data_IF_675629185737
#
_entry.id   IF_675629185737
#
_cell.length_a   1.000
_cell.length_b   1.000
_cell.length_c   1.000
_cell.angle_alpha   90.00
_cell.angle_beta   90.00
_cell.angle_gamma   90.00
#
_symmetry.space_group_name_H-M   'P 1'
#
loop_
_entity.id
_entity.type
_entity.pdbx_description
1 polymer ?
#
# COMPACT_ATOMS: atom_id res chain seq x y z
N UNK A 1 -5.79 -19.66 -7.45
CA UNK A 1 -5.88 -19.62 -5.72
C UNK A 1 -4.20 -19.13 -5.72
N UNK A 2 -4.02 -17.94 -4.79
CA UNK A 2 -2.75 -17.01 -5.00
C UNK A 2 -1.82 -17.62 -3.41
N UNK A 3 -1.89 -19.20 -3.60
CA UNK A 3 -1.40 -20.26 -2.62
C UNK A 3 0.17 -20.97 -3.20
N UNK A 4 1.50 -19.57 -3.78
CA UNK A 4 2.17 -20.13 -4.26
C UNK A 4 3.26 -21.16 -3.63
N UNK A 5 3.15 -21.16 -2.19
CA UNK A 5 4.48 -22.41 -1.12
C UNK A 5 2.54 -22.66 0.11
N UNK A 6 3.05 -24.18 -0.24
CA UNK A 6 1.49 -24.46 0.80
C UNK A 6 2.79 -25.02 2.15
N UNK A 7 1.48 -24.78 2.80
CA UNK A 7 1.67 -25.16 4.34
C UNK A 7 0.73 -25.84 4.58
N UNK A 8 0.85 -27.53 5.85
CA UNK A 8 0.24 -28.35 5.58
C UNK A 8 0.07 -27.97 7.40
N UNK A 9 -0.98 -28.85 8.01
CA UNK A 9 -1.43 -27.90 9.43
C UNK A 9 -0.58 -28.43 10.21
N UNK A 10 0.17 -30.09 10.15
CA UNK A 10 1.37 -30.50 10.50
C UNK A 10 2.51 -29.38 11.18
N UNK A 11 2.68 -28.99 10.17
CA UNK A 11 4.19 -27.99 9.12
C UNK A 11 3.36 -26.71 10.62
N UNK A 12 2.18 -25.93 10.69
CA UNK A 12 2.31 -25.33 10.63
C UNK A 12 1.96 -25.00 12.44
N UNK A 13 1.20 -26.13 12.76
CA UNK A 13 1.43 -26.54 14.37
C UNK A 13 2.59 -26.89 15.23
N UNK A 14 3.57 -27.26 13.99
CA UNK A 14 5.45 -27.52 14.71
C UNK A 14 5.72 -26.21 15.03
N UNK A 15 5.72 -24.99 13.63
CA UNK A 15 5.71 -23.61 13.71
C UNK A 15 5.33 -23.05 14.99
N UNK A 16 4.29 -22.58 15.41
CA UNK A 16 3.38 -22.20 16.23
C UNK A 16 3.92 -22.77 17.72
N UNK A 17 4.15 -23.35 17.50
CA UNK A 17 4.84 -23.85 19.08
C UNK A 17 5.81 -22.64 19.64
N UNK A 18 6.61 -22.04 19.15
CA UNK A 18 6.98 -20.36 18.79
C UNK A 18 6.57 -19.70 19.55
N UNK A 19 4.95 -19.35 19.56
CA UNK A 19 4.27 -18.43 20.14
C UNK A 19 3.16 -18.96 21.04
N UNK A 20 2.90 -17.83 21.86
CA UNK A 20 2.21 -18.05 23.19
C UNK A 20 0.86 -17.35 22.13
N UNK A 21 -0.01 -18.00 21.18
CA UNK A 21 -1.18 -18.02 21.01
C UNK A 21 -2.03 -19.57 20.62
N UNK A 22 -2.22 -20.14 22.08
CA UNK A 22 -2.58 -21.22 21.37
C UNK A 22 -2.05 -22.51 20.58
N UNK A 23 -3.48 -23.28 20.61
CA UNK A 23 -2.81 -24.27 19.68
C UNK A 23 -3.75 -24.41 18.01
N UNK A 24 -3.47 -24.70 16.72
CA UNK A 24 -4.03 -24.78 15.94
C UNK A 24 -5.47 -25.33 16.01
N UNK A 25 -6.42 -24.85 15.40
CA UNK A 25 -7.72 -24.98 15.39
C UNK A 25 -8.17 -25.16 13.88
N UNK A 26 -7.79 -24.52 12.51
CA UNK A 26 -7.40 -24.01 11.66
C UNK A 26 -7.11 -23.79 10.64
N UNK A 27 -6.97 -23.98 9.34
CA UNK A 27 -6.05 -23.62 8.11
C UNK A 27 -6.41 -23.11 7.12
N UNK A 28 -6.87 -21.85 6.28
CA UNK A 28 -7.39 -21.33 5.15
C UNK A 28 -6.74 -20.53 4.68
N UNK A 29 -6.70 -21.03 3.65
CA UNK A 29 -5.90 -20.16 2.34
C UNK A 29 -6.70 -18.81 1.54
N UNK A 30 -5.67 -17.95 1.88
CA UNK A 30 -6.33 -16.55 0.98
C UNK A 30 -6.44 -17.00 -0.52
N UNK A 31 -7.06 -16.33 -0.78
CA UNK A 31 -7.03 -16.48 -2.65
C UNK A 31 -7.18 -14.93 -2.84
N UNK A 32 -7.49 -13.92 -2.62
CA UNK A 32 -6.76 -12.81 -2.86
C UNK A 32 -5.45 -12.77 -2.44
N UNK A 33 -4.47 -11.44 -3.54
CA UNK A 33 -3.54 -11.09 -3.21
C UNK A 33 -2.25 -12.01 -4.22
N UNK A 34 -1.20 -11.79 -4.71
CA UNK A 34 -0.76 -11.93 -5.71
C UNK A 34 0.81 -11.58 -5.78
N UNK A 35 1.18 -11.36 -4.42
CA UNK A 35 2.42 -10.97 -4.37
C UNK A 35 2.93 -12.63 -3.04
N UNK A 36 2.03 -12.59 -2.07
CA UNK A 36 2.75 -13.80 -1.19
C UNK A 36 1.81 -14.37 -0.55
N UNK A 37 1.60 -15.58 -0.02
CA UNK A 37 0.96 -16.55 0.07
C UNK A 37 0.44 -16.21 1.76
N UNK A 38 -0.68 -16.41 1.75
CA UNK A 38 -1.55 -15.95 2.77
C UNK A 38 -2.50 -16.95 3.45
N UNK A 39 -2.67 -17.23 4.26
CA UNK A 39 -3.66 -18.54 5.66
C UNK A 39 -4.47 -17.51 6.48
N UNK A 40 -5.56 -17.49 6.21
CA UNK A 40 -6.13 -17.38 7.69
C UNK A 40 -5.46 -18.60 8.58
N UNK A 41 -4.83 -18.17 9.66
CA UNK A 41 -4.87 -18.81 11.07
C UNK A 41 -5.74 -18.96 11.93
N UNK A 42 -6.34 -20.03 12.88
CA UNK A 42 -7.40 -19.48 14.10
C UNK A 42 -6.96 -20.82 14.89
N UNK A 43 -6.83 -20.36 15.64
CA UNK A 43 -5.90 -21.25 16.85
C UNK A 43 -6.97 -21.04 18.42
N UNK A 44 -6.90 -21.90 19.32
CA UNK A 44 -7.43 -21.34 20.64
C UNK A 44 -7.51 -20.15 21.10
N UNK A 45 -6.48 -19.20 20.63
CA UNK A 45 -6.23 -17.90 21.51
C UNK A 45 -7.31 -16.58 20.85
N UNK A 46 -7.20 -16.96 19.31
CA UNK A 46 -7.92 -15.99 17.87
C UNK A 46 -7.29 -16.81 16.85
N UNK A 47 -7.61 -15.29 16.32
CA UNK A 47 -7.71 -15.41 14.63
C UNK A 47 -7.03 -14.39 14.37
N UNK A 48 -5.53 -14.62 13.20
CA UNK A 48 -4.62 -14.71 13.37
C UNK A 48 -4.33 -14.66 11.08
N UNK A 49 -3.16 -13.60 10.79
CA UNK A 49 -2.82 -14.04 9.29
C UNK A 49 -1.59 -14.67 9.21
N UNK A 50 -1.21 -15.63 8.91
CA UNK A 50 0.01 -15.98 8.69
C UNK A 50 0.38 -15.32 6.98
N UNK A 51 1.00 -15.15 6.82
CA UNK A 51 2.09 -14.45 5.70
C UNK A 51 3.56 -15.18 5.37
N UNK A 52 3.86 -16.20 4.17
CA UNK A 52 4.93 -15.96 3.71
C UNK A 52 5.59 -15.26 2.88
N UNK A 53 6.22 -14.97 2.38
CA UNK A 53 6.74 -13.76 1.48
C UNK A 53 7.53 -14.39 0.58
N UNK A 54 6.76 -14.33 -0.95
CA UNK A 54 7.73 -14.86 -1.91
C UNK A 54 8.88 -14.15 -2.33
N UNK A 55 8.97 -12.77 -2.24
CA UNK A 55 9.54 -11.94 -2.87
C UNK A 55 10.57 -11.10 -2.01
N UNK A 56 10.36 -10.84 -1.21
CA UNK A 56 10.71 -10.09 0.10
C UNK A 56 12.02 -10.76 1.02
N UNK A 57 13.25 -10.28 0.88
CA UNK A 57 13.92 -10.76 1.72
C UNK A 57 14.09 -10.43 3.13
N UNK A 58 14.07 -11.36 3.79
CA UNK A 58 14.36 -10.94 4.94
C UNK A 58 15.15 -9.91 6.19
N UNK A 59 16.18 -9.69 4.73
CA UNK A 59 16.59 -8.20 5.23
C UNK A 59 15.48 -6.72 4.93
N UNK A 60 14.66 -7.06 4.36
CA UNK A 60 14.42 -5.97 3.47
C UNK A 60 12.73 -5.93 5.04
N UNK A 61 12.51 -6.81 5.31
CA UNK A 61 10.92 -7.37 6.23
C UNK A 61 10.77 -6.36 7.27
N UNK A 62 12.32 -6.35 8.29
CA UNK A 62 12.00 -5.87 9.39
C UNK A 62 11.62 -4.17 9.49
N UNK A 63 11.45 -3.48 8.76
CA UNK A 63 11.27 -2.28 8.48
C UNK A 63 9.52 -2.51 8.03
N UNK A 64 8.85 -2.97 7.73
CA UNK A 64 7.92 -3.22 7.41
C UNK A 64 6.88 -3.65 8.76
N UNK A 65 7.37 -5.05 9.32
CA UNK A 65 6.90 -5.66 10.46
C UNK A 65 7.11 -4.79 11.71
N UNK A 66 8.46 -3.68 12.12
CA UNK A 66 8.45 -2.73 12.85
C UNK A 66 7.94 -1.53 13.02
N UNK A 67 7.44 -1.24 11.87
CA UNK A 67 6.08 -0.01 11.09
C UNK A 67 5.04 0.04 11.68
N UNK A 68 4.20 -1.81 11.34
CA UNK A 68 2.90 -1.84 12.05
C UNK A 68 3.29 -2.26 13.29
N UNK A 69 3.81 -2.47 14.25
CA UNK A 69 4.03 -2.86 15.19
C UNK A 69 3.97 -1.29 15.77
N UNK A 70 4.78 -0.23 15.59
CA UNK A 70 5.13 0.91 15.73
C UNK A 70 3.39 1.61 15.56
N UNK A 71 2.41 1.89 14.78
CA UNK A 71 1.39 1.81 14.22
C UNK A 71 0.27 1.42 15.01
N UNK A 72 0.25 -0.08 15.34
CA UNK A 72 -0.53 -0.68 16.23
C UNK A 72 -0.55 -0.82 17.42
N UNK A 73 0.37 0.07 17.69
CA UNK A 73 1.25 0.40 19.48
C UNK A 73 0.09 2.18 19.86
N UNK A 74 0.35 2.85 18.48
CA UNK A 74 -0.46 4.27 18.40
C UNK A 74 -1.98 4.23 18.19
N UNK A 75 -2.59 2.85 18.41
CA UNK A 75 -3.89 2.85 18.07
C UNK A 75 -4.47 3.17 16.21
N UNK A 76 -3.35 2.80 15.45
CA UNK A 76 -3.94 2.85 13.72
C UNK A 76 -3.99 1.22 13.75
N UNK A 77 -5.58 0.98 13.45
CA UNK A 77 -6.50 -0.50 12.96
C UNK A 77 -5.52 -0.75 11.60
N UNK A 78 -3.89 -1.69 12.04
CA UNK A 78 -3.57 -2.27 11.28
C UNK A 78 -3.02 -3.28 11.95
N UNK A 79 -2.54 -4.26 11.20
CA UNK A 79 -2.50 -5.58 11.68
C UNK A 79 -1.09 -5.66 12.62
N UNK A 80 -1.01 -5.83 13.54
CA UNK A 80 0.25 -6.05 14.51
C UNK A 80 0.79 -6.89 14.76
N UNK A 81 1.73 -7.19 14.47
CA UNK A 81 2.78 -8.24 14.26
C UNK A 81 2.84 -8.80 15.17
N UNK A 82 2.71 -10.41 15.31
CA UNK A 82 3.24 -11.30 16.65
C UNK A 82 4.46 -11.87 17.02
N UNK A 83 4.91 -11.57 17.78
CA UNK A 83 6.39 -11.51 18.92
C UNK A 83 5.95 -12.53 18.83
N UNK A 84 7.68 -14.34 17.87
CA UNK A 84 7.77 -15.50 18.69
C UNK A 84 7.84 -15.17 20.42
N UNK A 85 8.48 -16.43 21.00
CA UNK A 85 9.09 -16.52 22.31
C UNK A 85 10.67 -15.92 22.67
N UNK A 86 11.00 -15.55 21.50
CA UNK A 86 12.29 -15.18 20.96
C UNK A 86 12.03 -13.73 20.83
N UNK A 87 10.81 -12.62 20.90
CA UNK A 87 11.12 -11.31 20.73
C UNK A 87 11.18 -11.14 19.44
N UNK A 88 10.85 -12.04 18.27
CA UNK A 88 11.03 -12.01 16.83
C UNK A 88 9.62 -11.83 16.25
N UNK A 89 9.15 -10.85 15.33
CA UNK A 89 8.31 -11.03 14.50
C UNK A 89 8.37 -11.85 12.66
N UNK A 90 9.67 -11.67 12.47
CA UNK A 90 9.88 -12.96 11.40
C UNK A 90 10.37 -14.22 11.77
N UNK A 91 9.54 -15.28 11.15
CA UNK A 91 10.53 -16.45 11.22
C UNK A 91 10.94 -16.70 10.05
N UNK A 92 11.04 -18.24 9.98
CA UNK A 92 10.92 -19.15 8.91
C UNK A 92 10.16 -20.24 8.92
N UNK A 93 8.80 -20.23 7.92
CA UNK A 93 8.57 -21.81 7.36
C UNK A 93 8.04 -21.84 5.64
N UNK A 94 8.80 -23.31 5.63
CA UNK A 94 9.12 -24.33 4.58
C UNK A 94 9.67 -22.97 3.75
N UNK A 95 11.16 -23.11 4.11
CA UNK A 95 12.40 -22.25 3.35
C UNK A 95 11.60 -20.93 2.67
N UNK A 96 10.62 -20.15 2.89
CA UNK A 96 10.28 -18.77 3.25
C UNK A 96 10.40 -17.88 4.73
N UNK A 97 10.90 -16.69 4.33
CA UNK A 97 10.46 -15.60 5.54
C UNK A 97 8.83 -15.83 5.41
N UNK A 98 8.89 -15.47 7.22
CA UNK A 98 7.21 -15.64 7.31
C UNK A 98 7.06 -15.07 8.83
N UNK A 99 5.68 -14.58 8.68
CA UNK A 99 5.14 -13.63 9.62
C UNK A 99 4.03 -14.50 10.05
N UNK A 100 3.27 -13.80 11.55
CA UNK A 100 2.12 -13.55 12.00
C UNK A 100 1.48 -12.37 11.99
N UNK A 101 0.87 -12.35 12.09
CA UNK A 101 -0.35 -10.36 12.28
C UNK A 101 -1.95 -10.82 12.96
N UNK A 102 -2.25 -9.97 13.52
CA UNK A 102 -3.79 -10.10 14.37
C UNK A 102 -4.52 -10.05 12.81
N UNK A 103 -5.65 -10.81 12.60
CA UNK A 103 -6.68 -10.07 11.66
C UNK A 103 -7.56 -9.70 12.13
N UNK A 104 -7.43 -8.85 10.92
CA UNK A 104 -8.69 -7.31 11.32
C UNK A 104 -10.11 -7.70 10.63
N UNK A 105 -10.59 -7.27 11.36
CA UNK A 105 -12.27 -6.86 10.46
C UNK A 105 -12.78 -6.25 9.58
N UNK A 106 -13.63 -6.78 8.84
CA UNK A 106 -14.62 -5.78 7.88
C UNK A 106 -13.93 -6.49 6.27
N UNK A 107 -14.59 -5.57 5.04
CA UNK A 107 -14.06 -6.16 3.78
C UNK A 107 -13.88 -4.95 3.14
N UNK A 108 -13.29 -5.12 1.98
CA UNK A 108 -13.06 -4.03 1.00
C UNK A 108 -14.30 -3.16 0.41
N UNK A 109 -14.09 -1.91 0.32
CA UNK A 109 -15.21 -1.17 -0.08
C UNK A 109 -14.57 -0.81 -1.58
N UNK A 110 -15.33 -1.84 -2.97
CA UNK A 110 -15.11 -1.54 -4.08
C UNK A 110 -15.96 -0.08 -4.93
N UNK A 111 -16.94 0.49 -4.25
CA UNK A 111 -18.09 1.67 -4.58
C UNK A 111 -17.71 2.68 -3.37
N UNK A 112 -16.63 3.54 -3.60
CA UNK A 112 -16.69 4.35 -2.60
C UNK A 112 -17.70 5.53 -2.27
N UNK A 113 -18.07 5.99 -1.02
CA UNK A 113 -19.22 7.36 -1.08
C UNK A 113 -18.16 8.41 0.00
N UNK A 114 -18.45 9.83 -0.57
CA UNK A 114 -18.17 10.58 0.58
C UNK A 114 -17.50 10.24 1.81
N UNK A 115 -18.51 9.54 2.60
CA UNK A 115 -18.43 9.17 4.05
C UNK A 115 -16.99 8.44 4.43
N UNK A 116 -17.17 7.22 3.22
CA UNK A 116 -15.93 5.92 3.14
C UNK A 116 -14.43 7.30 3.33
N UNK A 117 -14.31 7.98 2.20
CA UNK A 117 -13.18 9.11 1.55
C UNK A 117 -13.29 9.86 3.18
N UNK A 118 -14.10 10.25 3.71
CA UNK A 118 -13.61 11.24 5.02
C UNK A 118 -13.18 10.40 5.70
N UNK A 119 -13.77 8.71 6.11
CA UNK A 119 -13.10 7.65 7.35
C UNK A 119 -11.21 7.82 6.53
N UNK A 120 -11.51 7.55 5.33
CA UNK A 120 -10.00 7.12 4.99
C UNK A 120 -8.70 7.88 4.99
N UNK A 121 -9.84 9.91 4.66
CA UNK A 121 -8.90 10.87 5.09
C UNK A 121 -8.27 11.02 6.50
N UNK A 122 -9.33 10.57 7.20
CA UNK A 122 -8.98 10.58 9.00
C UNK A 122 -7.88 9.53 9.33
N UNK A 123 -8.26 8.65 9.42
CA UNK A 123 -7.28 7.47 9.78
C UNK A 123 -5.67 7.21 9.27
N UNK A 124 -5.80 8.42 7.42
CA UNK A 124 -4.24 8.36 7.12
C UNK A 124 -3.44 9.92 7.87
N UNK A 125 -4.49 10.35 8.07
CA UNK A 125 -3.81 11.62 8.94
C UNK A 125 -3.19 11.11 10.40
N UNK A 126 -3.85 10.15 11.06
CA UNK A 126 -3.56 9.93 12.13
C UNK A 126 -2.33 8.84 11.94
N UNK A 127 -2.30 8.28 10.63
CA UNK A 127 -0.90 7.15 10.25
C UNK A 127 0.51 8.18 10.31
N UNK A 128 -0.06 9.16 9.22
CA UNK A 128 1.05 10.17 9.38
C UNK A 128 2.11 10.95 10.94
N UNK A 129 0.56 10.98 11.66
CA UNK A 129 1.25 11.69 12.90
C UNK A 129 1.38 10.63 14.17
N UNK A 130 1.17 9.17 13.86
CA UNK A 130 1.69 8.11 14.81
C UNK A 130 2.85 7.68 13.92
N UNK A 131 3.14 7.58 12.75
CA UNK A 131 4.58 7.91 12.50
C UNK A 131 5.71 8.71 12.52
N UNK A 132 5.30 9.90 13.13
CA UNK A 132 6.54 10.77 13.68
C UNK A 132 7.79 10.26 14.67
N UNK A 133 7.16 9.06 15.07
CA UNK A 133 7.97 8.79 16.10
C UNK A 133 8.61 7.56 15.67
N UNK A 134 8.67 7.15 14.40
CA UNK A 134 9.08 6.09 13.56
C UNK A 134 10.41 6.13 13.66
N UNK A 135 11.77 5.42 13.55
CA UNK A 135 12.88 5.63 13.88
C UNK A 135 13.53 4.30 12.65
N UNK A 136 12.82 3.94 12.20
CA UNK A 136 12.92 3.11 10.58
C UNK A 136 13.53 3.91 9.46
N UNK A 137 14.28 3.68 8.42
CA UNK A 137 14.58 4.45 7.15
C UNK A 137 15.00 2.83 5.80
N UNK A 138 13.51 3.27 5.62
CA UNK A 138 13.85 2.60 3.93
C UNK A 138 13.00 3.58 3.54
N UNK A 139 13.51 4.30 2.21
CA UNK A 139 12.93 5.23 1.60
C UNK A 139 12.03 4.32 0.07
N UNK A 140 11.15 5.01 0.12
CA UNK A 140 10.13 4.30 -0.91
C UNK A 140 10.46 3.58 -2.05
N UNK A 141 10.25 2.12 -1.80
CA UNK A 141 11.00 1.33 -2.80
C UNK A 141 9.85 1.47 -4.44
N UNK A 142 9.12 2.25 -4.46
CA UNK A 142 8.49 2.06 -5.79
C UNK A 142 8.69 4.00 -6.36
N UNK A 143 9.88 4.56 -5.07
CA UNK A 143 9.73 6.04 -5.73
C UNK A 143 10.63 6.08 -6.81
N UNK A 144 11.25 7.75 -7.11
CA UNK A 144 11.66 7.97 -8.67
C UNK A 144 13.03 7.26 -8.65
N UNK A 145 13.73 6.52 -8.37
CA UNK A 145 14.26 5.77 -8.43
C UNK A 145 14.26 4.59 -9.34
N UNK A 146 13.12 4.28 -8.65
CA UNK A 146 12.67 2.72 -9.16
C UNK A 146 12.02 3.25 -10.86
N UNK A 147 11.53 3.92 -10.65
CA UNK A 147 10.77 4.92 -11.88
C UNK A 147 11.64 5.00 -13.22
N UNK A 148 12.74 5.77 -12.86
CA UNK A 148 14.05 5.54 -13.96
C UNK A 148 14.06 4.24 -14.22
N UNK A 149 14.29 3.09 -13.86
CA UNK A 149 14.81 1.84 -13.84
C UNK A 149 13.63 1.00 -14.94
N UNK A 150 12.47 0.51 -14.00
CA UNK A 150 11.22 0.46 -14.86
C UNK A 150 10.84 1.23 -16.03
N UNK A 151 10.72 2.14 -16.42
CA UNK A 151 10.75 2.97 -17.34
C UNK A 151 11.87 2.67 -18.41
N UNK A 152 12.71 2.40 -18.33
CA UNK A 152 14.11 1.50 -19.12
C UNK A 152 13.68 0.09 -19.72
N UNK A 153 13.18 -0.68 -18.59
CA UNK A 153 12.85 -2.27 -19.13
C UNK A 153 11.54 -2.24 -19.95
N UNK A 154 10.58 -1.54 -19.66
CA UNK A 154 9.36 -1.52 -20.21
C UNK A 154 9.23 -0.46 -21.82
N UNK A 155 10.30 0.25 -22.07
CA UNK A 155 10.55 1.09 -23.17
C UNK A 155 9.84 0.44 -24.39
N UNK A 156 10.83 -0.84 -24.62
CA UNK A 156 10.75 -1.68 -26.29
C UNK A 156 9.55 -2.07 -26.29
N UNK A 157 8.73 -2.05 -24.97
CA UNK A 157 6.92 -2.70 -25.29
C UNK A 157 5.98 -1.78 -25.66
N UNK A 158 6.36 -0.55 -25.40
CA UNK A 158 5.94 0.57 -25.27
C UNK A 158 5.15 1.16 -27.13
N UNK A 159 4.12 1.63 -27.30
CA UNK A 159 3.92 2.48 -28.71
C UNK A 159 4.59 4.10 -28.45
N UNK A 160 4.28 4.57 -29.58
CA UNK A 160 5.50 5.60 -29.28
C UNK A 160 4.59 6.78 -28.67
N UNK A 161 3.01 6.95 -28.53
CA UNK A 161 2.10 7.46 -27.48
C UNK A 161 2.34 7.10 -26.04
N UNK A 162 2.39 6.07 -25.63
CA UNK A 162 2.85 6.18 -24.56
C UNK A 162 4.24 6.14 -23.84
N UNK A 163 4.94 6.09 -24.72
CA UNK A 163 6.49 6.00 -24.53
C UNK A 163 6.95 7.68 -24.67
N UNK A 164 6.29 8.45 -24.81
CA UNK A 164 6.47 10.22 -25.49
C UNK A 164 5.54 10.57 -24.07
N UNK A 165 4.47 10.13 -23.59
CA UNK A 165 3.81 10.33 -22.39
C UNK A 165 4.81 9.91 -21.28
N UNK A 166 5.04 8.85 -21.19
CA UNK A 166 5.77 8.47 -20.15
C UNK A 166 7.49 9.24 -19.92
N UNK A 167 7.93 9.43 -20.98
CA UNK A 167 9.24 10.23 -21.24
C UNK A 167 9.03 11.72 -20.57
N UNK A 168 7.67 12.36 -21.39
CA UNK A 168 7.40 13.77 -20.85
C UNK A 168 7.11 14.07 -19.44
N UNK A 169 6.77 13.00 -18.73
CA UNK A 169 5.99 13.05 -17.06
C UNK A 169 7.44 12.81 -16.47
N UNK A 170 8.12 11.50 -16.98
CA UNK A 170 9.54 11.67 -16.06
C UNK A 170 10.45 12.63 -16.00
N UNK A 171 10.72 13.38 -17.09
CA UNK A 171 11.37 14.86 -17.61
C UNK A 171 10.69 16.08 -16.41
N UNK A 172 9.24 15.93 -16.31
CA UNK A 172 8.26 16.54 -15.40
C UNK A 172 8.78 16.54 -14.04
N UNK A 173 8.69 15.20 -13.45
CA UNK A 173 8.87 15.01 -12.34
C UNK A 173 10.30 15.28 -11.56
N UNK A 174 11.60 15.00 -12.61
CA UNK A 174 12.85 15.25 -12.45
C UNK A 174 13.09 16.74 -12.13
N UNK A 175 12.27 17.74 -13.04
CA UNK A 175 12.60 19.19 -12.83
C UNK A 175 11.97 19.47 -11.38
N UNK A 176 10.87 18.91 -10.77
CA UNK A 176 10.07 19.45 -9.65
C UNK A 176 10.35 18.29 -8.29
N UNK A 177 11.72 17.46 -8.49
CA UNK A 177 12.28 17.16 -7.47
C UNK A 177 12.62 17.68 -6.03
N UNK A 178 13.00 19.18 -5.57
CA UNK A 178 14.18 19.99 -4.88
C UNK A 178 12.88 20.84 -3.58
N UNK A 179 11.57 19.67 -4.13
CA UNK A 179 10.43 20.48 -2.93
C UNK A 179 10.88 19.79 -1.44
N UNK A 180 11.25 21.11 -0.72
CA UNK A 180 11.28 20.09 0.80
C UNK A 180 10.12 20.30 1.27
N UNK A 181 9.60 19.33 1.64
CA UNK A 181 8.18 18.36 1.60
C UNK A 181 8.10 17.91 3.14
N UNK A 182 7.25 18.03 3.89
CA UNK A 182 7.29 16.96 5.04
C UNK A 182 7.69 15.48 5.15
N UNK A 183 8.40 14.64 5.63
CA UNK A 183 8.50 13.39 4.70
C UNK A 183 8.41 12.78 6.29
N UNK A 184 7.99 11.28 5.93
CA UNK A 184 7.68 10.14 7.34
C UNK A 184 7.47 9.05 6.44
N UNK A 185 6.60 7.88 7.48
CA UNK A 185 6.75 6.56 7.26
C UNK A 185 5.30 7.08 6.42
N UNK A 186 5.38 6.43 5.08
CA UNK A 186 3.88 6.30 4.15
C UNK A 186 3.67 5.07 3.53
N UNK A 187 2.37 4.75 3.77
CA UNK A 187 1.78 3.57 2.83
C UNK A 187 2.65 3.04 1.29
N UNK A 188 1.99 4.23 0.94
CA UNK A 188 2.15 4.38 -0.42
C UNK A 188 1.88 3.33 -1.33
N UNK A 189 0.50 2.85 -1.43
CA UNK A 189 -0.46 2.05 -1.71
C UNK A 189 -1.60 1.92 -0.97
N UNK A 190 -2.41 2.94 -0.36
CA UNK A 190 -3.65 3.06 0.17
C UNK A 190 -5.28 3.53 -0.70
N UNK A 191 -4.78 1.71 -1.39
CA UNK A 191 -5.58 1.31 -2.03
C UNK A 191 -7.14 1.35 -1.72
N UNK A 192 -8.42 1.03 -2.19
CA UNK A 192 -9.65 0.69 -1.35
C UNK A 192 -9.69 -1.14 -1.28
N UNK A 193 -8.90 -1.50 -1.62
CA UNK A 193 -8.74 -3.48 -1.21
C UNK A 193 -7.68 -3.06 -0.39
N UNK A 194 -6.96 -2.04 -0.02
CA UNK A 194 -6.44 -1.94 1.19
C UNK A 194 -6.82 -1.72 2.54
N UNK A 195 -7.95 -1.46 2.47
CA UNK A 195 -8.72 -0.45 3.80
C UNK A 195 -10.37 -1.35 3.56
N UNK A 196 -10.32 -1.96 5.18
CA UNK A 196 -11.14 -2.85 5.71
C UNK A 196 -12.45 -2.26 6.26
N UNK A 197 -13.67 -2.55 5.83
CA UNK A 197 -14.64 -1.42 6.48
C UNK A 197 -15.83 -2.60 7.24
N UNK A 198 -16.04 -2.21 8.47
CA UNK A 198 -17.64 -2.78 9.17
C UNK A 198 -18.47 -2.02 9.27
N UNK A 199 -19.45 -1.90 7.85
CA UNK A 199 -20.78 -0.70 8.11
C UNK A 199 -19.84 0.47 7.80
N UNK A 200 -19.96 1.95 8.14
CA UNK A 200 -19.25 2.86 7.72
C UNK A 200 -17.91 3.33 8.90
N UNK A 201 -17.39 1.90 9.63
CA UNK A 201 -16.24 2.41 10.70
C UNK A 201 -15.18 1.49 9.54
N UNK A 202 -14.04 2.10 9.57
CA UNK A 202 -12.43 1.10 9.30
C UNK A 202 -12.32 0.39 10.34
N UNK A 203 -12.51 -0.81 9.69
CA UNK A 203 -12.37 -2.44 10.83
C UNK A 203 -10.16 -2.35 10.73
N UNK A 204 -10.04 -1.65 9.64
CA UNK A 204 -8.49 -2.49 9.27
C UNK A 204 -7.86 -1.62 8.21
N UNK A 205 -6.25 -0.97 8.43
CA UNK A 205 -5.92 -1.13 7.13
C UNK A 205 -4.65 -1.98 7.00
N UNK A 206 -4.46 -2.55 6.06
CA UNK A 206 -3.45 -3.78 5.51
C UNK A 206 -2.63 -3.63 4.31
N UNK A 207 -2.39 -4.27 4.59
CA UNK A 207 -0.52 -4.40 3.18
C UNK A 207 0.17 -3.18 2.86
N UNK A 208 1.05 -3.16 4.43
CA UNK A 208 2.34 -2.08 4.51
C UNK A 208 3.74 -2.55 3.40
N UNK A 209 3.72 -3.60 2.72
CA UNK A 209 4.59 -4.31 2.04
C UNK A 209 5.18 -3.43 0.89
N UNK A 210 4.53 -2.17 0.83
CA UNK A 210 5.08 -1.05 -0.28
C UNK A 210 5.58 0.26 0.55
N UNK A 211 5.16 0.23 2.24
CA UNK A 211 5.81 1.32 3.01
C UNK A 211 7.13 2.10 2.68
N UNK A 212 7.23 2.93 3.11
CA UNK A 212 8.93 3.77 2.75
C UNK A 212 8.82 5.00 3.87
N UNK A 213 9.28 5.55 3.82
CA UNK A 213 9.90 6.97 4.07
C UNK A 213 10.14 7.93 2.51
N UNK A 214 9.57 8.68 2.62
CA UNK A 214 8.90 9.69 1.77
C UNK A 214 7.99 10.99 2.54
N UNK A 215 7.39 12.12 0.77
CA UNK A 215 6.91 13.04 1.21
C UNK A 215 5.43 12.51 1.58
N UNK A 216 4.74 12.81 3.04
CA UNK A 216 3.42 12.47 3.60
C UNK A 216 2.75 13.16 2.46
N UNK A 217 2.54 13.95 1.33
CA UNK A 217 1.44 14.58 0.62
C UNK A 217 1.65 13.36 -0.65
N UNK A 218 2.24 12.79 -0.81
CA UNK A 218 2.43 11.28 -2.10
C UNK A 218 1.64 10.34 -1.47
N UNK A 219 1.45 9.99 -0.08
CA UNK A 219 0.50 9.38 0.36
C UNK A 219 -0.41 10.19 0.38
N UNK A 220 -1.16 11.07 0.54
CA UNK A 220 -2.49 11.38 0.13
C UNK A 220 -2.70 11.68 -1.61
N UNK A 221 -1.78 11.69 -2.22
CA UNK A 221 -2.13 11.46 -3.72
C UNK A 221 -2.39 10.56 -4.10
N UNK A 222 -1.78 9.31 -3.58
CA UNK A 222 -2.19 7.77 -3.92
C UNK A 222 -3.26 7.29 -3.48
N UNK A 223 -4.09 8.08 -2.38
CA UNK A 223 -5.37 7.45 -1.85
C UNK A 223 -6.18 8.41 -2.62
N UNK A 224 -6.21 9.89 -2.98
CA UNK A 224 -6.75 10.84 -3.57
C UNK A 224 -7.25 9.73 -5.22
N UNK A 225 -5.74 9.46 -5.98
CA UNK A 225 -6.00 8.99 -7.02
C UNK A 225 -6.93 7.82 -7.44
N UNK A 226 -7.35 6.84 -6.41
CA UNK A 226 -7.31 5.68 -6.52
C UNK A 226 -8.83 5.82 -5.66
N UNK A 227 -9.54 6.56 -4.62
CA UNK A 227 -10.60 6.48 -4.16
C UNK A 227 -11.61 7.33 -4.33
N UNK A 228 -10.62 8.19 -5.11
CA UNK A 228 -12.12 9.49 -5.63
C UNK A 228 -11.72 10.01 -6.92
N UNK A 229 -10.92 9.18 -7.87
CA UNK A 229 -10.95 9.17 -9.32
C UNK A 229 -12.44 8.13 -9.73
N UNK A 230 -12.99 8.56 -10.73
CA UNK A 230 -13.65 7.50 -11.93
C UNK A 230 -12.99 6.90 -12.77
N UNK A 231 -13.66 5.98 -13.79
CA UNK A 231 -13.26 5.18 -14.38
C UNK A 231 -12.79 5.76 -15.88
N UNK A 232 -12.78 7.41 -15.79
CA UNK A 232 -12.66 8.12 -16.61
C UNK A 232 -11.56 8.80 -16.36
N UNK A 233 -10.49 8.69 -15.24
CA UNK A 233 -9.65 9.23 -14.09
C UNK A 233 -10.08 10.60 -13.88
N UNK A 234 -11.23 11.02 -13.70
CA UNK A 234 -11.57 12.68 -13.51
C UNK A 234 -11.62 12.40 -12.15
N UNK A 235 -11.43 13.10 -11.04
CA UNK A 235 -11.55 13.33 -9.57
C UNK A 235 -12.88 14.11 -9.26
N UNK A 236 -13.90 13.03 -8.58
CA UNK A 236 -15.26 13.49 -7.95
C UNK A 236 -14.72 14.19 -6.73
N UNK A 237 -15.27 15.36 -7.04
CA UNK A 237 -14.96 17.03 -6.11
C UNK A 237 -15.74 16.52 -4.34
N UNK A 238 -16.53 15.62 -4.70
CA UNK A 238 -17.51 15.55 -3.30
C UNK A 238 -16.35 14.41 -2.62
N UNK A 239 -16.15 13.27 -3.06
CA UNK A 239 -15.25 12.43 -2.15
C UNK A 239 -13.79 12.86 -1.87
N UNK A 240 -12.93 13.69 -3.00
CA UNK A 240 -11.91 14.06 -2.74
C UNK A 240 -12.34 15.38 -1.32
N UNK A 241 -13.01 16.09 -1.63
CA UNK A 241 -13.25 17.33 -0.51
C UNK A 241 -13.67 16.96 0.92
N UNK A 242 -14.17 15.41 1.09
CA UNK A 242 -14.28 14.91 2.23
C UNK A 242 -13.20 14.05 2.64
N UNK A 243 -12.36 13.77 1.97
CA UNK A 243 -11.30 13.17 2.35
C UNK A 243 -10.20 14.47 2.72
N UNK A 244 -10.01 15.35 2.04
CA UNK A 244 -9.01 15.95 2.31
C UNK A 244 -9.07 17.17 3.31
N UNK A 245 -10.62 17.73 3.77
CA UNK A 245 -11.11 17.97 4.89
C UNK A 245 -10.72 17.19 5.95
N UNK A 246 -11.23 15.83 6.21
CA UNK A 246 -10.64 14.95 7.22
C UNK A 246 -9.15 14.77 7.60
N UNK A 247 -8.50 14.51 6.55
CA UNK A 247 -6.60 14.57 6.54
C UNK A 247 -6.31 15.93 7.10
N UNK A 248 -6.94 17.23 6.69
CA UNK A 248 -6.63 18.27 6.82
C UNK A 248 -6.92 18.67 8.78
N UNK A 249 -8.30 18.02 9.17
CA UNK A 249 -8.31 18.16 10.31
C UNK A 249 -7.72 17.97 11.62
N UNK A 250 -7.14 17.13 11.13
CA UNK A 250 -6.06 16.20 12.26
C UNK A 250 -4.40 16.70 12.01
N UNK A 251 -4.05 17.07 10.74
CA UNK A 251 -2.57 17.75 10.09
C UNK A 251 -3.01 18.82 9.06
N UNK A 252 -2.83 19.75 9.53
CA UNK A 252 -3.05 20.85 8.50
C UNK A 252 -1.46 20.48 7.41
N UNK A 253 -2.44 21.10 5.87
CA UNK A 253 -1.20 21.05 4.77
C UNK A 253 -0.06 22.48 4.89
N UNK A 254 0.99 22.32 4.66
CA UNK A 254 2.30 23.60 4.64
C UNK A 254 1.33 24.21 3.57
N UNK A 255 2.32 25.47 3.09
CA UNK A 255 1.91 26.11 1.88
C UNK A 255 2.95 25.44 0.90
N UNK A 256 4.52 24.69 0.97
CA UNK A 256 4.73 23.91 -0.10
C UNK A 256 4.38 22.98 -0.29
N UNK A 257 3.20 22.16 0.71
CA UNK A 257 2.54 20.79 -0.02
C UNK A 257 1.26 21.73 -0.52
N UNK A 258 0.79 22.64 -0.48
CA UNK A 258 -0.08 23.37 -1.61
C UNK A 258 0.24 23.21 -3.06
N UNK A 259 1.86 24.34 -3.10
CA UNK A 259 2.25 24.60 -4.19
C UNK A 259 2.80 23.10 -4.83
N UNK A 260 2.93 22.26 -4.10
CA UNK A 260 3.60 20.82 -4.94
C UNK A 260 2.49 19.46 -5.54
N UNK A 261 0.99 20.04 -4.81
CA UNK A 261 0.13 19.19 -4.61
C UNK A 261 -0.43 18.73 -6.08
N UNK A 262 -0.37 19.73 -7.32
CA UNK A 262 -0.44 19.09 -8.75
C UNK A 262 0.71 17.90 -8.85
N UNK A 263 2.36 18.50 -8.39
CA UNK A 263 3.01 17.48 -8.74
C UNK A 263 2.85 16.12 -8.24
N UNK A 264 2.42 16.26 -7.00
CA UNK A 264 2.41 14.71 -6.15
C UNK A 264 1.12 13.73 -6.80
N UNK A 265 0.08 14.23 -7.22
CA UNK A 265 -1.16 14.38 -7.91
C UNK A 265 -0.29 13.29 -9.15
N UNK A 266 0.37 13.95 -9.99
CA UNK A 266 0.85 13.71 -10.79
C UNK A 266 1.68 12.34 -11.01
N UNK A 267 2.65 12.40 -9.69
CA UNK A 267 3.49 11.64 -9.20
C UNK A 267 3.23 9.87 -8.71
N UNK A 268 2.16 10.57 -8.28
CA UNK A 268 0.81 9.19 -7.69
C UNK A 268 0.45 8.40 -9.25
N UNK A 269 -0.07 9.28 -10.03
CA UNK A 269 -0.57 8.27 -10.53
C UNK A 269 0.27 7.26 -11.83
N UNK A 270 1.44 8.35 -12.22
CA UNK A 270 2.34 7.43 -12.77
C UNK A 270 3.35 6.97 -12.13
N UNK A 271 3.56 6.65 -10.67
CA UNK A 271 3.95 5.11 -10.55
C UNK A 271 2.95 4.30 -10.83
N UNK A 272 1.66 4.36 -10.49
CA UNK A 272 0.99 3.50 -10.42
C UNK A 272 0.53 2.75 -12.17
N UNK A 273 0.59 3.87 -12.97
CA UNK A 273 0.40 3.47 -14.25
C UNK A 273 1.69 2.58 -14.98
N UNK A 274 2.98 3.41 -13.92
CA UNK A 274 4.27 2.47 -14.37
C UNK A 274 4.30 0.96 -13.90
N UNK A 275 3.58 0.66 -12.55
CA UNK A 275 3.93 -0.23 -12.03
C UNK A 275 2.88 -1.58 -12.99
N UNK A 276 1.63 -1.05 -13.50
CA UNK A 276 1.24 -1.73 -14.08
C UNK A 276 1.45 -2.05 -15.27
N UNK A 277 1.78 -0.87 -15.75
CA UNK A 277 2.69 -1.69 -17.34
C UNK A 277 3.64 -2.41 -17.16
N UNK A 278 4.37 -2.33 -16.06
CA UNK A 278 5.68 -3.35 -15.59
C UNK A 278 5.24 -4.72 -15.65
N UNK A 279 3.87 -4.93 -14.78
CA UNK A 279 3.43 -6.46 -14.12
C UNK A 279 2.41 -7.12 -15.73
N UNK A 280 2.24 -6.09 -16.79
CA UNK A 280 1.43 -6.75 -17.71
C UNK A 280 2.68 -6.93 -18.47
N UNK A 281 3.83 -6.14 -18.89
CA UNK A 281 4.70 -6.37 -20.17
C UNK A 281 5.69 -7.44 -19.80
N UNK A 282 6.09 -7.56 -18.08
CA UNK A 282 6.85 -8.43 -17.50
C UNK A 282 6.85 -8.55 -16.52
N UNK A 283 5.42 -9.87 -16.93
CA UNK A 283 4.60 -10.54 -15.75
C UNK A 283 5.71 -11.83 -14.95
N UNK A 284 5.57 -12.00 -13.75
CA UNK A 284 6.25 -13.27 -13.39
C UNK A 284 5.79 -13.93 -13.77
N UNK A 285 6.66 -15.19 -13.79
CA UNK A 285 5.70 -16.53 -13.31
C UNK A 285 4.86 -16.96 -12.36
N UNK A 286 3.82 -17.15 -12.20
CA UNK A 286 2.71 -16.84 -11.40
C UNK A 286 1.63 -16.09 -11.43
N UNK A 287 1.49 -14.83 -12.39
CA UNK A 287 1.23 -13.44 -11.65
C UNK A 287 -0.07 -12.99 -12.95
N UNK A 288 0.29 -14.21 -13.90
CA UNK A 288 -0.86 -14.44 -15.25
C UNK A 288 -2.33 -13.82 -15.00
N UNK A 289 -3.09 -14.07 -13.82
CA UNK A 289 -4.00 -14.30 -13.37
C UNK A 289 -4.76 -13.05 -13.27
N UNK A 290 -4.25 -12.10 -12.97
CA UNK A 290 -4.92 -10.64 -12.34
C UNK A 290 -4.00 -9.28 -12.81
N UNK A 291 -3.08 -9.24 -14.00
CA UNK A 291 -2.86 -8.07 -14.02
C UNK A 291 -3.96 -6.79 -14.61
N UNK A 292 -4.08 -5.87 -13.75
CA UNK A 292 -4.70 -4.78 -13.45
C UNK A 292 -4.66 -4.20 -14.65
N UNK A 293 -5.81 -3.52 -15.49
CA UNK A 293 -5.53 -2.85 -16.63
C UNK A 293 -4.68 -1.42 -16.41
N UNK A 294 -3.84 -1.52 -17.23
CA UNK A 294 -2.71 -0.07 -17.10
C UNK A 294 -3.37 1.04 -17.91
N UNK A 295 -4.48 0.99 -18.44
CA UNK A 295 -5.01 2.60 -18.81
C UNK A 295 -5.95 2.91 -18.10
N UNK A 296 -6.10 2.40 -16.83
CA UNK A 296 -7.12 3.16 -15.50
C UNK A 296 -5.87 4.37 -15.46
N UNK A 297 -4.69 4.11 -15.03
CA UNK A 297 -3.89 5.03 -14.17
C UNK A 297 -3.04 6.03 -15.42
N UNK A 298 -2.83 5.25 -17.09
CA UNK A 298 -2.68 6.68 -17.90
C UNK A 298 -4.07 7.88 -18.18
N UNK A 299 -5.82 7.07 -17.56
CA UNK A 299 -6.26 8.22 -18.06
C UNK A 299 -6.32 9.39 -16.86
N UNK A 300 -5.80 8.39 -15.66
CA UNK A 300 -5.56 9.69 -14.03
C UNK A 300 -4.75 10.48 -14.39
N UNK A 301 -3.32 9.62 -15.46
CA UNK A 301 -2.37 11.00 -15.04
C UNK A 301 -2.63 12.02 -16.35
N UNK A 302 -3.26 11.34 -17.77
CA UNK A 302 -3.57 12.28 -18.51
C UNK A 302 -4.82 13.60 -17.86
N UNK A 303 -5.80 13.08 -16.74
CA UNK A 303 -6.71 14.19 -16.36
C UNK A 303 -6.44 14.79 -15.39
N UNK A 304 -5.01 14.25 -14.60
CA UNK A 304 -4.05 15.35 -13.91
C UNK A 304 -3.39 16.60 -14.40
N UNK A 305 -2.45 15.99 -15.80
CA UNK A 305 -1.96 17.05 -16.84
C UNK A 305 -2.94 17.99 -17.15
N UNK A 306 -4.56 17.30 -17.67
CA UNK A 306 -5.20 18.47 -18.04
C UNK A 306 -5.54 19.61 -17.05
N UNK A 307 -6.21 19.11 -16.11
CA UNK A 307 -6.74 19.71 -14.82
C UNK A 307 -6.32 19.43 -13.29
N UNK A 308 -5.21 20.36 -12.90
CA UNK A 308 -5.39 20.96 -11.25
C UNK A 308 -6.55 20.74 -10.55
N UNK A 309 -6.20 19.74 -9.81
CA UNK A 309 -7.04 19.51 -8.52
C UNK A 309 -6.71 20.63 -7.46
N UNK A 310 -7.68 21.32 -6.52
CA UNK A 310 -7.08 21.80 -5.38
C UNK A 310 -6.94 21.43 -4.39
N UNK A 311 -5.82 21.65 -3.57
CA UNK A 311 -5.87 20.74 -2.27
C UNK A 311 -6.23 22.00 -1.29
N UNK A 312 -7.76 21.58 -0.72
CA UNK A 312 -8.57 21.83 0.37
C UNK A 312 -8.18 22.40 1.48
#
# INVERSE_FOLDING_TARGET
MSVFTRVTAEELSAWLKRYAIGTLVDLQGIAAGIENTNYFVTTTDGRFVLTLFEKLGAAELPFYLNLMAHLARHGIPCPAPIADQGNKYLGTLNGKPATLVTCLPGVPVSSPLARHCERVGAVLADMHLAGRGYGGKLENPRGPRWWGAAAREIAPFLDEARRGLLASELEFQARHRALDLPRGPVHADLFRDNVLFEGDRIGGVIDFYFAGIDALLFDVAVTVNDWCADPAGEIDGARAGALLAAYRAARDFTRTEGEAWPVLLRAAALRFWLSRLYDFYLPRAGELTHAHDPEHFRRVLEARRARPFPLV
#
